data_IF_438903714286
#
_entry.id   IF_438903714286
#
_cell.length_a   1.000
_cell.length_b   1.000
_cell.length_c   1.000
_cell.angle_alpha   90.00
_cell.angle_beta   90.00
_cell.angle_gamma   90.00
#
_symmetry.space_group_name_H-M   'P 1'
#
loop_
_entity.id
_entity.type
_entity.pdbx_description
1 polymer ?
#
# COMPACT_ATOMS: atom_id res chain seq x y z
N UNK A 1 -43.09 -30.09 -28.35
CA UNK A 1 -42.79 -29.91 -26.74
C UNK A 1 -41.95 -28.70 -26.88
N UNK A 2 -42.95 -27.82 -26.54
CA UNK A 2 -42.20 -25.81 -27.09
C UNK A 2 -41.58 -25.61 -25.61
N UNK A 3 -41.20 -26.33 -24.96
CA UNK A 3 -40.93 -25.56 -23.38
C UNK A 3 -39.14 -25.42 -23.77
N UNK A 4 -38.52 -25.77 -24.49
CA UNK A 4 -36.84 -25.33 -24.34
C UNK A 4 -36.73 -24.05 -24.61
N UNK A 5 -36.55 -23.17 -25.73
CA UNK A 5 -36.44 -21.97 -26.37
C UNK A 5 -36.46 -21.22 -24.99
N UNK A 6 -37.87 -21.11 -24.37
CA UNK A 6 -37.95 -19.91 -23.60
C UNK A 6 -36.79 -19.98 -21.93
N UNK A 7 -36.59 -20.99 -21.62
CA UNK A 7 -35.21 -21.24 -20.76
C UNK A 7 -34.06 -20.72 -21.01
N UNK A 8 -33.48 -20.72 -22.85
CA UNK A 8 -32.31 -20.68 -23.10
C UNK A 8 -32.41 -19.06 -23.23
N UNK A 9 -33.43 -18.45 -24.08
CA UNK A 9 -33.09 -16.69 -23.69
C UNK A 9 -33.18 -16.15 -22.24
N UNK A 10 -33.87 -17.10 -20.93
CA UNK A 10 -33.80 -16.30 -20.07
C UNK A 10 -32.43 -16.77 -18.92
N UNK A 11 -31.76 -17.66 -19.69
CA UNK A 11 -30.12 -18.04 -19.10
C UNK A 11 -29.50 -17.05 -19.81
N UNK A 12 -29.62 -16.84 -20.74
CA UNK A 12 -28.37 -15.59 -21.67
C UNK A 12 -29.14 -14.04 -21.21
N UNK A 13 -29.89 -13.69 -20.90
CA UNK A 13 -30.80 -12.75 -20.54
C UNK A 13 -29.95 -12.47 -18.82
N UNK A 14 -30.06 -13.18 -17.98
CA UNK A 14 -29.44 -13.70 -16.80
C UNK A 14 -28.24 -13.59 -16.64
N UNK A 15 -27.11 -14.60 -17.28
CA UNK A 15 -25.69 -14.35 -17.83
C UNK A 15 -25.04 -12.74 -18.35
N UNK A 16 -25.90 -12.14 -19.24
CA UNK A 16 -25.65 -10.74 -20.06
C UNK A 16 -25.70 -10.21 -18.66
N UNK A 17 -27.14 -10.04 -18.43
CA UNK A 17 -27.03 -8.79 -16.82
C UNK A 17 -26.49 -8.88 -16.01
N UNK A 18 -25.44 -10.24 -15.05
CA UNK A 18 -24.49 -10.56 -14.57
C UNK A 18 -22.96 -10.21 -14.88
N UNK A 19 -22.85 -10.23 -16.19
CA UNK A 19 -22.15 -9.64 -16.48
C UNK A 19 -21.44 -8.40 -16.76
N UNK A 20 -22.52 -7.52 -17.17
CA UNK A 20 -22.61 -6.12 -16.91
C UNK A 20 -22.40 -5.44 -15.70
N UNK A 21 -23.17 -5.99 -14.84
CA UNK A 21 -23.10 -6.23 -13.11
C UNK A 21 -21.48 -6.26 -12.90
N UNK A 22 -20.72 -7.09 -13.66
CA UNK A 22 -19.64 -7.42 -12.70
C UNK A 22 -18.47 -6.13 -13.24
N UNK A 23 -18.84 -5.83 -14.46
CA UNK A 23 -17.95 -4.79 -15.70
C UNK A 23 -18.19 -3.70 -14.62
N UNK A 24 -19.34 -3.10 -14.71
CA UNK A 24 -19.78 -2.36 -13.83
C UNK A 24 -18.69 -1.98 -12.37
N UNK A 25 -18.63 -2.76 -11.52
CA UNK A 25 -18.37 -3.42 -10.18
C UNK A 25 -16.77 -2.95 -10.43
N UNK A 26 -15.77 -3.74 -11.73
CA UNK A 26 -14.36 -3.60 -11.73
C UNK A 26 -14.23 -1.85 -12.30
N UNK A 27 -15.02 -1.69 -12.91
CA UNK A 27 -14.79 0.09 -13.34
C UNK A 27 -14.75 1.05 -12.05
N UNK A 28 -15.54 1.07 -11.39
CA UNK A 28 -15.88 1.38 -10.32
C UNK A 28 -15.32 1.58 -9.56
N UNK A 29 -14.82 0.26 -9.24
CA UNK A 29 -13.01 -0.31 -8.30
C UNK A 29 -11.82 0.46 -8.69
N UNK A 30 -11.86 0.88 -10.19
CA UNK A 30 -10.86 1.18 -10.87
C UNK A 30 -10.80 3.03 -10.68
N UNK A 31 -11.62 3.48 -10.58
CA UNK A 31 -12.07 5.08 -10.25
C UNK A 31 -11.72 4.89 -8.76
N UNK A 32 -12.01 4.07 -8.03
CA UNK A 32 -12.00 4.57 -6.74
C UNK A 32 -10.07 4.04 -6.25
N UNK A 33 -9.82 3.59 -7.16
CA UNK A 33 -8.10 3.07 -7.11
C UNK A 33 -7.73 4.59 -7.67
N UNK A 34 -7.96 5.60 -8.45
CA UNK A 34 -7.44 6.65 -8.99
C UNK A 34 -7.68 7.54 -7.81
N UNK A 35 -8.92 7.93 -7.65
CA UNK A 35 -9.28 8.51 -6.76
C UNK A 35 -8.04 8.44 -4.87
N UNK A 36 -7.98 6.90 -4.89
CA UNK A 36 -6.77 6.81 -3.37
C UNK A 36 -5.44 7.35 -4.03
N UNK A 37 -5.20 7.28 -5.19
CA UNK A 37 -3.52 7.34 -6.22
C UNK A 37 -3.75 8.83 -5.71
N UNK A 38 -4.57 9.37 -5.87
CA UNK A 38 -5.09 11.42 -6.26
C UNK A 38 -5.40 12.08 -4.86
N UNK A 39 -5.18 10.88 -3.63
CA UNK A 39 -5.70 11.37 -2.33
C UNK A 39 -3.83 11.43 -1.82
N UNK A 40 -2.85 10.37 -2.08
CA UNK A 40 -1.87 10.14 -1.92
C UNK A 40 -1.15 11.18 -1.92
N UNK A 41 -1.15 11.52 -3.83
CA UNK A 41 -0.83 12.51 -4.45
C UNK A 41 -0.80 14.24 -3.60
N UNK A 42 -2.38 14.55 -2.87
CA UNK A 42 -2.55 15.72 -2.24
C UNK A 42 -1.62 15.53 -1.11
N UNK A 43 -1.48 14.62 -0.34
CA UNK A 43 -0.87 14.08 0.81
C UNK A 43 0.96 14.84 0.47
N UNK A 44 1.13 14.50 -0.37
CA UNK A 44 2.65 14.44 -0.82
C UNK A 44 3.28 16.10 -1.27
N UNK A 45 2.18 16.21 -1.68
CA UNK A 45 1.67 18.04 -1.71
C UNK A 45 1.84 18.48 -0.47
N UNK A 46 0.72 18.58 0.25
CA UNK A 46 0.53 19.23 0.94
C UNK A 46 1.81 19.11 2.67
N UNK A 47 2.31 17.77 2.01
CA UNK A 47 3.75 17.64 2.94
C UNK A 47 4.80 18.61 2.67
N UNK A 48 5.29 18.05 1.64
CA UNK A 48 6.65 18.94 0.79
C UNK A 48 6.25 20.65 0.87
N UNK A 49 4.60 21.27 0.69
CA UNK A 49 4.37 22.33 1.02
C UNK A 49 4.75 23.21 2.52
N UNK A 50 4.71 22.39 3.66
CA UNK A 50 4.70 22.07 4.95
C UNK A 50 5.79 22.36 5.21
N UNK A 51 6.92 21.76 4.36
CA UNK A 51 8.24 21.55 4.81
C UNK A 51 9.19 22.91 3.97
N UNK A 52 8.58 22.93 2.86
CA UNK A 52 9.04 24.64 2.23
C UNK A 52 8.76 25.57 3.04
N UNK A 53 7.57 25.92 3.90
CA UNK A 53 7.50 26.72 4.57
C UNK A 53 8.05 27.34 5.83
N UNK A 54 8.70 25.92 6.68
CA UNK A 54 9.33 26.01 7.57
C UNK A 54 10.66 26.10 7.25
N UNK A 55 11.05 25.25 6.01
CA UNK A 55 12.54 26.10 5.70
C UNK A 55 12.84 27.15 5.50
N UNK A 56 11.72 28.21 4.79
CA UNK A 56 11.43 29.70 4.96
C UNK A 56 11.41 30.56 6.01
N UNK A 57 11.22 29.84 6.92
CA UNK A 57 10.50 30.49 8.43
C UNK A 57 11.96 30.19 9.24
N UNK A 58 12.48 28.83 8.95
CA UNK A 58 13.89 28.65 9.81
C UNK A 58 14.39 29.54 9.53
N UNK A 59 14.82 29.82 7.76
CA UNK A 59 16.10 30.33 7.27
C UNK A 59 15.67 31.67 7.50
N UNK A 60 14.39 32.24 7.61
CA UNK A 60 14.61 33.99 8.05
C UNK A 60 14.94 34.56 9.46
N UNK A 61 14.95 33.48 10.32
CA UNK A 61 15.65 33.67 11.60
C UNK A 61 16.72 32.88 11.55
N UNK A 62 17.80 32.45 11.29
CA UNK A 62 18.64 31.75 11.10
C UNK A 62 20.20 32.90 10.88
N UNK A 63 20.86 32.84 11.48
CA UNK A 63 22.24 33.38 10.89
C UNK A 63 22.37 33.83 9.70
N UNK A 64 22.33 32.65 9.10
CA UNK A 64 22.53 32.81 7.60
C UNK A 64 21.60 33.65 6.91
N UNK A 65 20.16 32.91 7.14
CA UNK A 65 19.16 33.95 6.71
C UNK A 65 19.47 35.43 6.78
N UNK A 66 19.76 36.42 8.21
CA UNK A 66 19.74 37.31 8.10
C UNK A 66 20.82 37.94 7.12
N UNK A 67 22.29 37.55 6.83
CA UNK A 67 22.84 37.46 6.02
C UNK A 67 22.49 37.54 4.53
N UNK A 68 21.58 36.57 3.94
CA UNK A 68 21.56 36.66 2.65
C UNK A 68 20.05 37.83 2.89
N UNK A 69 19.38 38.42 4.04
CA UNK A 69 18.53 39.34 3.51
C UNK A 69 19.18 40.56 3.46
N UNK A 70 20.97 40.60 4.48
CA UNK A 70 21.60 42.07 4.04
C UNK A 70 22.24 42.12 3.05
N UNK A 71 22.72 40.87 2.18
CA UNK A 71 22.90 41.04 1.12
C UNK A 71 22.03 41.53 -0.11
N UNK A 72 22.58 42.64 -0.98
CA UNK A 72 21.55 43.39 -2.09
C UNK A 72 21.41 42.71 -3.13
N UNK A 73 22.63 41.44 -3.58
CA UNK A 73 22.73 40.70 -4.64
C UNK A 73 22.03 39.20 -4.83
N UNK A 74 21.88 38.81 -3.64
CA UNK A 74 21.34 37.75 -2.80
C UNK A 74 19.79 37.62 -2.58
N UNK A 75 19.42 38.93 -1.65
CA UNK A 75 17.82 38.98 -1.47
C UNK A 75 16.82 39.07 -2.38
N UNK A 76 17.11 39.75 -3.34
CA UNK A 76 16.13 39.49 -4.83
C UNK A 76 15.58 38.18 -5.16
N UNK A 77 17.24 37.30 -5.30
CA UNK A 77 16.83 35.79 -5.54
C UNK A 77 15.58 34.84 -4.48
N UNK A 78 15.97 35.40 -3.68
CA UNK A 78 15.40 34.64 -2.27
C UNK A 78 14.19 35.15 -2.08
N UNK A 79 13.57 36.74 -2.36
CA UNK A 79 12.57 36.66 -2.43
C UNK A 79 11.53 36.40 -3.57
N UNK A 80 12.25 36.40 -4.60
CA UNK A 80 11.76 35.71 -6.07
C UNK A 80 11.39 34.07 -5.91
N UNK A 81 12.13 33.45 -5.11
CA UNK A 81 11.69 32.09 -4.60
C UNK A 81 10.90 32.20 -3.62
N UNK A 82 10.57 32.76 -2.48
CA UNK A 82 9.52 32.74 -1.41
C UNK A 82 8.28 33.11 -2.12
N UNK A 83 8.64 33.97 -2.95
CA UNK A 83 7.03 34.39 -3.58
C UNK A 83 6.27 33.96 -4.99
N UNK A 84 7.46 33.11 -5.72
CA UNK A 84 7.25 31.90 -6.37
C UNK A 84 5.74 30.60 -5.48
N UNK A 85 6.38 30.18 -3.66
CA UNK A 85 5.34 29.56 -3.44
C UNK A 85 4.10 29.72 -3.29
N UNK A 86 4.05 31.30 -3.10
CA UNK A 86 2.61 32.45 -2.88
C UNK A 86 2.05 32.49 -3.81
N UNK A 87 2.46 32.77 -5.14
CA UNK A 87 1.73 32.78 -6.01
C UNK A 87 0.86 31.36 -6.53
N UNK A 88 1.14 30.44 -6.24
CA UNK A 88 0.68 28.98 -6.41
C UNK A 88 -0.39 28.63 -5.24
N UNK A 89 -1.17 29.21 -5.50
CA UNK A 89 -3.27 29.32 -5.51
C UNK A 89 -2.88 28.02 -4.42
N UNK A 90 -3.62 28.02 -2.97
CA UNK A 90 -3.68 26.80 -1.93
C UNK A 90 -4.53 26.20 -3.12
N UNK A 91 -4.01 24.95 -3.47
CA UNK A 91 -5.31 24.19 -4.34
C UNK A 91 -6.21 23.34 -3.18
N UNK A 92 -7.50 23.72 -3.40
CA UNK A 92 -8.25 22.42 -2.66
C UNK A 92 -8.88 21.65 -3.43
N UNK A 93 -7.76 20.58 -3.18
CA UNK A 93 -7.47 19.58 -3.90
C UNK A 93 -8.38 18.58 -2.96
N UNK A 94 -8.59 18.54 -1.87
CA UNK A 94 -9.53 17.89 -1.17
C UNK A 94 -11.28 17.99 -1.13
N UNK A 95 -11.70 19.22 -1.35
CA UNK A 95 -12.75 19.59 -1.89
C UNK A 95 -13.11 19.19 -3.33
N UNK A 96 -12.08 19.47 -4.10
CA UNK A 96 -12.07 18.84 -5.24
C UNK A 96 -12.12 17.15 -5.81
N UNK A 97 -11.43 16.44 -4.59
CA UNK A 97 -11.12 15.09 -4.84
C UNK A 97 -12.39 14.48 -3.77
N UNK A 98 -12.94 15.34 -2.96
CA UNK A 98 -14.44 14.69 -2.26
C UNK A 98 -15.92 15.04 -3.49
N UNK A 99 -15.47 15.85 -4.07
CA UNK A 99 -16.56 16.17 -5.13
C UNK A 99 -16.33 15.06 -5.91
N UNK A 100 -15.82 14.73 -6.81
CA UNK A 100 -14.96 13.54 -7.40
C UNK A 100 -15.78 12.11 -6.84
N UNK A 101 -15.17 11.51 -5.29
CA UNK A 101 -15.56 10.65 -4.53
C UNK A 101 -17.36 10.84 -4.52
N UNK A 102 -17.94 12.06 -4.56
CA UNK A 102 -19.31 11.93 -4.31
C UNK A 102 -20.19 11.78 -5.56
N UNK A 103 -19.53 11.96 -7.10
CA UNK A 103 -19.79 12.33 -8.44
C UNK A 103 -19.57 10.18 -8.55
N UNK A 104 -18.65 9.63 -8.67
CA UNK A 104 -18.23 8.04 -8.38
C UNK A 104 -19.71 7.52 -8.32
N UNK A 105 -19.76 7.84 -6.90
CA UNK A 105 -21.26 6.94 -5.87
C UNK A 105 -22.33 7.35 -6.46
N UNK A 106 -22.76 8.29 -7.11
CA UNK A 106 -23.56 8.77 -7.84
C UNK A 106 -24.07 8.65 -9.38
N UNK A 107 -22.86 8.19 -10.19
CA UNK A 107 -22.84 7.68 -11.07
C UNK A 107 -23.41 6.78 -11.87
N UNK A 108 -24.19 6.53 -12.66
CA UNK A 108 -25.73 5.52 -13.15
C UNK A 108 -25.16 5.30 -14.54
N UNK A 109 -23.95 5.79 -14.85
CA UNK A 109 -23.36 5.76 -16.41
C UNK A 109 -21.81 5.73 -16.37
N UNK A 110 -21.46 4.73 -17.46
CA UNK A 110 -19.71 4.73 -17.80
C UNK A 110 -19.33 5.85 -18.07
N UNK A 111 -20.08 6.34 -18.84
CA UNK A 111 -18.92 8.04 -19.21
C UNK A 111 -18.72 9.26 -18.31
N UNK A 112 -19.84 9.07 -17.07
CA UNK A 112 -19.56 9.62 -16.12
C UNK A 112 -18.27 9.43 -15.20
N UNK A 113 -18.28 7.98 -15.07
CA UNK A 113 -17.24 7.34 -14.63
C UNK A 113 -15.62 7.55 -15.14
N UNK A 114 -15.54 7.44 -16.60
CA UNK A 114 -14.76 7.63 -17.27
C UNK A 114 -14.14 9.62 -17.17
N UNK A 115 -15.20 10.47 -16.86
CA UNK A 115 -15.12 11.80 -16.84
C UNK A 115 -14.24 11.63 -15.41
N UNK A 116 -14.94 11.26 -14.48
CA UNK A 116 -13.90 11.25 -12.95
C UNK A 116 -12.41 10.36 -12.59
N UNK A 117 -12.37 9.78 -13.39
CA UNK A 117 -11.03 9.07 -13.91
C UNK A 117 -10.32 9.69 -14.52
N UNK A 118 -10.64 10.82 -15.41
CA UNK A 118 -9.71 11.59 -16.42
C UNK A 118 -9.78 13.00 -15.26
N UNK A 119 -10.29 13.73 -14.57
CA UNK A 119 -10.66 14.63 -13.96
C UNK A 119 -9.24 13.80 -12.79
N UNK A 120 -9.62 12.63 -11.92
CA UNK A 120 -8.62 12.57 -11.01
C UNK A 120 -7.14 12.08 -11.57
N UNK A 121 -6.46 11.63 -12.41
CA UNK A 121 -5.80 11.35 -13.20
C UNK A 121 -4.93 12.94 -13.35
N UNK A 122 -5.51 14.08 -14.18
CA UNK A 122 -5.29 14.95 -14.20
C UNK A 122 -4.96 16.15 -13.06
N UNK A 123 -5.70 15.99 -11.96
CA UNK A 123 -5.57 16.23 -10.62
C UNK A 123 -4.36 15.88 -9.81
N UNK A 124 -3.87 14.43 -9.99
CA UNK A 124 -3.02 13.69 -9.51
C UNK A 124 -1.56 14.00 -10.42
N UNK A 125 -1.62 14.41 -11.44
CA UNK A 125 -0.69 15.03 -11.84
C UNK A 125 -0.09 16.37 -11.73
N UNK A 126 -1.28 17.10 -11.53
CA UNK A 126 -1.01 18.83 -11.19
C UNK A 126 -0.11 18.13 -10.01
N UNK A 127 -0.59 17.23 -8.91
CA UNK A 127 -0.64 17.77 -7.77
C UNK A 127 0.85 17.26 -6.74
N UNK A 128 1.34 15.70 -8.17
CA UNK A 128 2.87 15.29 -7.99
C UNK A 128 3.61 16.31 -8.79
N UNK A 129 3.13 16.98 -9.92
CA UNK A 129 3.98 18.05 -10.28
C UNK A 129 4.44 19.37 -9.20
N UNK A 130 3.11 20.16 -8.82
CA UNK A 130 3.65 20.60 -7.55
C UNK A 130 4.82 20.50 -6.42
N UNK A 131 4.15 18.89 -6.30
CA UNK A 131 5.00 18.69 -5.26
C UNK A 131 6.36 18.65 -5.13
N UNK A 132 6.88 18.12 -6.50
CA UNK A 132 8.19 18.09 -6.99
C UNK A 132 8.87 19.79 -7.05
N UNK A 133 8.08 20.22 -7.86
CA UNK A 133 8.76 21.77 -7.63
C UNK A 133 8.82 22.12 -6.16
N UNK A 134 8.01 21.89 -5.40
CA UNK A 134 8.72 22.52 -3.35
C UNK A 134 9.93 21.54 -3.13
N UNK A 135 9.74 20.41 -3.72
CA UNK A 135 11.28 19.46 -3.95
C UNK A 135 12.83 20.55 -3.95
N UNK A 136 12.22 20.67 -5.50
CA UNK A 136 13.44 21.16 -6.36
C UNK A 136 13.75 22.62 -5.69
N UNK A 137 12.65 23.39 -5.09
CA UNK A 137 12.84 24.97 -4.38
C UNK A 137 13.72 24.76 -3.10
N UNK A 138 13.64 24.02 -2.30
CA UNK A 138 13.53 23.47 -0.94
C UNK A 138 15.59 23.19 -1.42
N UNK A 139 16.06 22.60 -2.19
CA UNK A 139 17.46 21.70 -2.00
C UNK A 139 17.90 23.21 -3.19
N UNK A 140 17.52 24.09 -3.85
CA UNK A 140 18.33 25.24 -4.24
C UNK A 140 18.36 26.04 -2.77
N UNK A 141 17.49 26.33 -1.84
CA UNK A 141 17.42 27.28 -0.98
C UNK A 141 18.53 26.81 -0.37
N UNK A 142 18.81 25.52 0.20
CA UNK A 142 19.85 24.75 0.55
C UNK A 142 20.98 24.57 -0.11
N UNK A 143 21.52 24.07 -1.12
CA UNK A 143 22.49 24.49 -1.64
C UNK A 143 23.12 26.29 -1.73
N UNK A 144 21.87 26.99 -1.41
CA UNK A 144 22.96 28.44 -1.04
C UNK A 144 23.11 28.59 -0.20
N UNK A 145 22.06 28.20 1.15
CA UNK A 145 22.58 28.28 2.32
C UNK A 145 24.25 27.56 2.61
N UNK A 146 24.29 26.38 2.07
CA UNK A 146 25.68 25.62 2.06
C UNK A 146 26.60 27.06 1.46
N UNK A 147 26.19 27.61 0.29
CA UNK A 147 27.41 27.91 -0.18
C UNK A 147 27.92 29.80 0.61
N UNK A 148 26.61 30.30 1.02
CA UNK A 148 26.86 31.25 2.09
C UNK A 148 27.51 31.18 3.32
N UNK A 149 27.38 30.30 4.08
CA UNK A 149 27.66 29.57 4.87
C UNK A 149 29.54 29.11 4.87
N UNK A 150 29.47 28.53 3.56
CA UNK A 150 31.39 28.04 3.38
C UNK A 150 32.01 29.22 3.41
N UNK A 151 31.19 30.52 2.39
CA UNK A 151 32.35 31.58 1.96
C UNK A 151 32.29 33.10 2.35
N UNK A 152 31.86 32.70 3.91
CA UNK A 152 32.37 33.54 4.98
C UNK A 152 33.50 33.88 5.82
N UNK A 153 34.16 34.71 5.64
CA UNK A 153 35.28 34.78 6.78
C UNK A 153 34.75 34.81 8.00
N UNK A 154 35.44 34.11 9.03
CA UNK A 154 34.66 34.24 10.48
C UNK A 154 35.03 35.63 11.28
N UNK A 155 34.24 36.32 10.88
CA UNK A 155 33.98 37.41 11.63
C UNK A 155 33.18 37.64 12.85
N UNK A 156 33.70 37.84 13.53
CA UNK A 156 33.46 38.69 15.22
C UNK A 156 32.63 37.45 15.60
N UNK A 157 32.31 37.00 17.02
CA UNK A 157 31.94 37.05 18.34
C UNK A 157 30.30 36.67 17.99
N UNK A 158 30.28 35.46 17.71
CA UNK A 158 28.87 34.58 17.30
C UNK A 158 28.47 33.70 18.57
N UNK A 159 27.88 34.15 19.62
CA UNK A 159 27.57 33.39 20.92
C UNK A 159 27.80 32.06 19.98
N UNK A 160 28.25 31.13 21.28
CA UNK A 160 28.03 29.62 21.23
C UNK A 160 27.16 29.25 21.25
N UNK A 161 26.01 29.69 21.62
CA UNK A 161 24.98 29.62 21.11
C UNK A 161 24.11 29.38 19.99
N UNK A 162 24.37 30.43 19.46
CA UNK A 162 23.96 30.52 17.61
C UNK A 162 24.46 29.39 16.72
N UNK A 163 26.07 29.11 17.15
CA UNK A 163 26.30 27.85 16.57
C UNK A 163 25.93 26.76 17.21
N UNK A 164 25.61 26.32 18.29
CA UNK A 164 25.29 25.06 18.69
C UNK A 164 23.55 25.41 18.31
N UNK A 165 23.11 26.73 18.19
CA UNK A 165 21.47 26.57 18.10
C UNK A 165 21.22 26.21 16.05
N UNK A 166 22.11 26.52 15.62
CA UNK A 166 22.74 25.90 14.01
C UNK A 166 22.77 24.63 14.13
N UNK A 167 23.25 23.82 14.47
CA UNK A 167 23.89 22.75 14.60
C UNK A 167 22.46 21.27 15.02
N UNK A 168 22.09 21.72 16.04
CA UNK A 168 20.80 20.89 16.66
C UNK A 168 19.44 21.52 15.26
N UNK A 169 19.34 22.80 14.40
CA UNK A 169 18.41 22.76 13.97
C UNK A 169 18.94 22.02 12.13
N UNK A 170 20.23 22.03 12.21
CA UNK A 170 20.81 21.07 11.14
C UNK A 170 20.69 19.71 11.05
N UNK A 171 21.27 19.01 12.58
CA UNK A 171 20.75 17.67 12.97
C UNK A 171 19.13 17.15 12.72
N UNK A 172 18.42 18.39 13.09
CA UNK A 172 17.04 17.80 13.25
C UNK A 172 16.21 18.00 11.30
N UNK A 173 16.94 18.75 11.12
CA UNK A 173 16.48 18.95 9.20
C UNK A 173 17.06 17.81 8.44
N UNK A 174 18.46 17.15 8.57
CA UNK A 174 19.06 15.96 8.59
C UNK A 174 18.12 14.35 9.04
N UNK A 175 17.24 14.63 10.18
CA UNK A 175 16.25 13.58 10.58
C UNK A 175 15.32 13.70 9.54
N UNK A 176 14.88 14.99 9.92
CA UNK A 176 13.67 15.18 8.92
C UNK A 176 13.41 14.54 7.41
N UNK A 177 15.00 14.72 7.25
CA UNK A 177 15.17 14.22 5.43
C UNK A 177 15.58 13.02 5.24
N UNK A 178 15.92 11.77 6.54
CA UNK A 178 16.18 10.81 6.61
C UNK A 178 14.69 10.67 6.43
N UNK A 179 13.97 11.01 7.36
CA UNK A 179 12.17 10.38 7.76
C UNK A 179 11.75 10.59 6.28
N UNK A 180 11.73 11.84 5.98
CA UNK A 180 11.02 11.87 4.37
C UNK A 180 11.31 11.20 3.17
N UNK A 181 12.96 10.58 3.34
CA UNK A 181 13.48 9.88 2.25
C UNK A 181 13.03 8.00 2.86
N UNK A 182 12.58 8.37 3.94
CA UNK A 182 12.50 6.54 4.18
C UNK A 182 10.45 6.96 4.07
N UNK A 183 10.30 7.71 4.37
CA UNK A 183 9.13 7.57 3.71
C UNK A 183 8.52 7.99 2.34
N UNK A 184 9.26 8.39 1.54
CA UNK A 184 9.13 8.35 0.16
C UNK A 184 9.96 7.02 -0.24
N UNK A 185 10.56 6.25 0.40
CA UNK A 185 11.19 4.70 -0.19
C UNK A 185 9.83 3.91 0.40
N UNK A 186 9.40 3.77 1.42
CA UNK A 186 7.94 3.34 1.71
C UNK A 186 7.22 3.74 0.54
N UNK A 187 6.57 4.71 0.32
CA UNK A 187 5.63 4.79 -0.91
C UNK A 187 5.63 3.98 -2.02
N UNK A 188 7.34 4.79 -2.29
CA UNK A 188 7.64 4.02 -3.83
C UNK A 188 7.43 2.29 -3.76
N UNK A 189 7.50 1.91 -2.44
CA UNK A 189 7.68 0.60 -2.50
C UNK A 189 6.24 -0.30 -2.57
N UNK A 190 5.43 0.94 -1.64
CA UNK A 190 3.67 0.56 -1.48
C UNK A 190 3.41 0.87 -3.07
N UNK A 191 3.61 1.49 -3.68
CA UNK A 191 3.25 2.10 -5.38
C UNK A 191 3.65 1.01 -5.94
N UNK A 192 4.90 0.23 -6.07
CA UNK A 192 5.32 -0.82 -6.39
C UNK A 192 3.83 -2.21 -6.20
N UNK A 193 4.18 -2.35 -4.82
CA UNK A 193 3.12 -3.55 -4.61
C UNK A 193 1.56 -3.29 -5.46
N UNK A 194 0.82 -1.95 -5.32
CA UNK A 194 0.07 -2.05 -5.93
C UNK A 194 -0.14 -1.64 -7.33
N UNK A 195 1.10 -1.36 -8.05
CA UNK A 195 1.03 -1.71 -9.50
C UNK A 195 1.22 -3.21 -9.35
N UNK A 196 2.02 -3.51 -8.72
CA UNK A 196 1.84 -5.69 -9.25
C UNK A 196 0.30 -5.91 -9.31
N UNK A 197 -0.60 -5.29 -8.18
CA UNK A 197 -1.48 -5.88 -7.67
C UNK A 197 -2.57 -5.55 -8.78
N UNK A 198 -2.61 -4.34 -9.16
CA UNK A 198 -3.64 -3.67 -10.37
C UNK A 198 -2.70 -4.51 -11.34
N UNK A 199 -1.82 -5.21 -12.15
CA UNK A 199 -1.87 -6.31 -13.00
C UNK A 199 -1.73 -7.58 -12.74
N UNK A 200 -2.07 -7.79 -11.62
CA UNK A 200 -2.55 -9.12 -11.13
C UNK A 200 -4.18 -9.13 -11.31
N UNK A 201 -4.66 -8.12 -10.79
CA UNK A 201 -6.08 -7.53 -11.21
C UNK A 201 -6.56 -7.82 -12.21
N UNK A 202 -5.93 -7.33 -13.41
CA UNK A 202 -5.94 -7.21 -14.72
C UNK A 202 -5.39 -8.33 -15.36
N UNK A 203 -4.69 -9.35 -14.90
CA UNK A 203 -4.37 -11.35 -15.19
C UNK A 203 -5.99 -11.67 -14.64
N UNK A 204 -6.19 -11.81 -14.03
CA UNK A 204 -7.32 -12.44 -13.22
C UNK A 204 -9.03 -12.08 -14.74
N UNK A 205 -9.06 -10.51 -14.49
CA UNK A 205 -10.07 -10.25 -15.42
C UNK A 205 -9.77 -10.91 -16.67
N UNK A 206 -8.63 -10.75 -17.10
CA UNK A 206 -8.30 -11.33 -18.73
C UNK A 206 -8.53 -12.86 -18.79
N UNK A 207 -8.43 -13.49 -17.40
CA UNK A 207 -8.67 -15.12 -17.40
C UNK A 207 -10.45 -14.90 -17.44
N UNK A 208 -10.60 -14.18 -16.09
CA UNK A 208 -12.61 -14.29 -16.49
C UNK A 208 -13.34 -14.23 -17.84
N UNK A 209 -13.01 -13.40 -18.56
CA UNK A 209 -13.21 -13.09 -19.65
C UNK A 209 -12.88 -13.85 -20.46
N UNK A 210 -11.78 -14.41 -20.85
CA UNK A 210 -11.53 -15.78 -21.47
C UNK A 210 -12.56 -16.60 -21.08
N UNK A 211 -12.58 -17.18 -19.60
CA UNK A 211 -13.42 -18.06 -19.37
C UNK A 211 -15.00 -17.72 -19.78
N UNK A 212 -15.74 -16.59 -19.70
CA UNK A 212 -16.85 -16.31 -20.00
C UNK A 212 -17.07 -16.62 -21.59
N UNK A 213 -16.24 -16.58 -22.22
CA UNK A 213 -16.05 -16.41 -23.78
C UNK A 213 -16.10 -18.07 -24.17
N UNK A 214 -15.28 -18.56 -23.30
CA UNK A 214 -15.21 -19.98 -23.29
C UNK A 214 -16.83 -20.76 -23.02
N UNK A 215 -17.16 -20.71 -22.23
CA UNK A 215 -18.72 -20.49 -21.54
C UNK A 215 -19.62 -20.60 -22.35
N UNK A 216 -19.55 -19.24 -23.27
CA UNK A 216 -20.53 -18.93 -24.48
C UNK A 216 -20.42 -19.75 -25.60
N UNK A 217 -19.35 -20.02 -26.19
CA UNK A 217 -19.07 -21.05 -27.11
C UNK A 217 -19.59 -22.27 -26.96
N UNK A 218 -19.94 -23.08 -25.96
CA UNK A 218 -20.68 -24.29 -25.52
C UNK A 218 -19.40 -25.26 -25.14
N UNK A 219 -18.14 -24.71 -24.85
CA UNK A 219 -17.12 -25.49 -24.22
C UNK A 219 -17.33 -25.21 -23.17
N UNK A 220 -17.41 -26.89 -22.40
CA UNK A 220 -17.35 -27.19 -20.83
C UNK A 220 -16.04 -26.29 -20.36
N UNK A 221 -16.11 -25.28 -19.43
CA UNK A 221 -15.41 -24.72 -19.31
C UNK A 221 -13.86 -25.79 -18.72
N UNK A 222 -13.09 -25.71 -19.36
CA UNK A 222 -11.88 -26.60 -18.47
C UNK A 222 -11.40 -25.98 -17.24
N UNK A 223 -12.52 -26.53 -16.15
CA UNK A 223 -12.39 -25.91 -14.81
C UNK A 223 -11.35 -26.11 -14.43
N UNK A 224 -10.36 -25.50 -14.24
CA UNK A 224 -9.11 -25.48 -13.29
C UNK A 224 -9.86 -25.27 -12.62
N UNK A 225 -10.93 -25.81 -11.77
CA UNK A 225 -10.93 -26.65 -10.27
C UNK A 225 -9.35 -26.30 -9.97
N UNK A 226 -8.76 -25.87 -8.88
CA UNK A 226 -7.51 -26.20 -7.99
C UNK A 226 -7.74 -27.47 -8.18
N UNK A 227 -6.54 -27.76 -8.32
CA UNK A 227 -6.57 -29.67 -8.49
C UNK A 227 -7.40 -30.27 -7.91
N UNK A 228 -8.18 -31.34 -8.18
CA UNK A 228 -9.07 -31.97 -7.18
C UNK A 228 -8.39 -32.42 -6.20
N UNK A 229 -8.05 -31.97 -5.20
CA UNK A 229 -6.87 -32.66 -4.36
C UNK A 229 -6.99 -33.62 -3.94
N UNK A 230 -5.80 -34.17 -4.31
CA UNK A 230 -5.79 -35.83 -4.12
C UNK A 230 -6.16 -35.88 -2.65
N UNK A 231 -7.52 -36.27 -2.50
CA UNK A 231 -7.73 -36.76 -0.88
C UNK A 231 -6.54 -37.69 0.05
N UNK A 232 -6.18 -38.66 -0.91
CA UNK A 232 -5.31 -39.56 -0.08
C UNK A 232 -3.50 -38.70 0.18
N UNK A 233 -3.62 -37.85 -0.93
CA UNK A 233 -2.00 -36.85 -0.48
C UNK A 233 -2.83 -36.30 0.31
N UNK A 234 -4.04 -35.15 0.53
CA UNK A 234 -4.20 -34.51 1.38
C UNK A 234 -4.56 -35.78 3.41
N UNK A 235 -4.93 -36.83 2.78
CA UNK A 235 -5.31 -37.71 4.36
C UNK A 235 -3.75 -37.98 4.80
N UNK A 236 -2.66 -38.42 3.79
CA UNK A 236 -1.15 -38.57 4.06
C UNK A 236 -0.10 -37.43 4.95
N UNK A 237 -0.91 -36.16 4.41
CA UNK A 237 0.05 -34.26 4.57
C UNK A 237 -1.03 -34.06 6.28
N UNK A 238 -1.71 -34.68 6.28
CA UNK A 238 -2.51 -34.17 7.46
C UNK A 238 -2.05 -33.84 8.62
N UNK A 239 -0.87 -35.26 9.03
CA UNK A 239 -0.45 -35.16 10.86
C UNK A 239 0.92 -34.33 10.64
N UNK A 240 1.13 -33.83 9.57
CA UNK A 240 2.27 -32.62 9.30
C UNK A 240 2.02 -31.19 9.19
N UNK A 241 0.57 -31.22 8.52
CA UNK A 241 -0.25 -30.01 8.48
C UNK A 241 -0.85 -29.86 10.29
N UNK A 242 -0.89 -30.39 11.12
CA UNK A 242 -1.60 -30.24 12.46
C UNK A 242 -0.29 -30.36 13.05
N UNK A 243 1.00 -30.76 12.90
CA UNK A 243 1.97 -30.46 13.97
C UNK A 243 2.44 -28.95 13.02
N UNK A 244 2.63 -28.53 12.42
CA UNK A 244 3.40 -27.76 11.64
C UNK A 244 2.73 -26.17 11.06
N UNK A 245 0.98 -26.13 10.82
CA UNK A 245 -0.02 -25.39 11.43
C UNK A 245 -0.19 -24.88 12.39
N UNK A 246 0.30 -25.64 13.51
CA UNK A 246 -0.75 -25.52 14.43
C UNK A 246 -1.54 -23.75 14.92
N UNK A 247 -0.44 -22.48 14.91
CA UNK A 247 -0.76 -21.46 15.01
C UNK A 247 -1.83 -20.92 13.83
N UNK A 248 -2.56 -21.29 13.02
CA UNK A 248 -3.31 -20.90 12.52
C UNK A 248 -4.77 -22.05 12.57
N UNK A 249 -4.44 -23.16 12.56
CA UNK A 249 -5.55 -24.24 12.63
C UNK A 249 -6.65 -24.48 14.01
N UNK A 250 -5.66 -23.62 14.93
CA UNK A 250 -6.22 -23.84 16.40
C UNK A 250 -7.08 -22.71 16.27
N UNK A 251 -8.22 -22.53 17.88
CA UNK A 251 -8.80 -21.41 17.55
C UNK A 251 -8.55 -20.57 18.42
N UNK A 252 -8.52 -19.36 18.17
CA UNK A 252 -7.63 -18.08 18.61
C UNK A 252 -8.50 -17.05 18.69
N UNK A 253 -8.21 -15.78 19.11
CA UNK A 253 -8.92 -14.43 18.69
C UNK A 253 -8.39 -13.08 17.88
N UNK A 254 -7.01 -13.18 17.64
CA UNK A 254 -6.30 -12.60 16.94
C UNK A 254 -7.01 -12.99 15.27
N UNK A 255 -7.20 -12.12 14.61
CA UNK A 255 -7.23 -12.76 13.18
C UNK A 255 -6.08 -11.47 12.16
N UNK A 256 -5.80 -11.85 11.13
CA UNK A 256 -5.26 -10.70 10.37
C UNK A 256 -5.75 -10.06 9.75
N UNK A 257 -5.33 -8.90 10.24
CA UNK A 257 -5.91 -7.39 9.59
C UNK A 257 -5.13 -6.94 8.31
N UNK A 258 -4.20 -7.40 7.97
CA UNK A 258 -3.18 -6.82 7.17
C UNK A 258 -1.82 -8.08 7.10
N UNK A 259 -0.71 -7.52 6.77
CA UNK A 259 0.70 -8.11 7.08
C UNK A 259 1.58 -7.82 7.98
N UNK A 260 0.75 -7.17 9.22
CA UNK A 260 2.16 -7.12 10.43
C UNK A 260 1.10 -6.42 11.09
N UNK A 261 -0.33 -7.12 10.99
CA UNK A 261 -1.48 -6.24 12.26
C UNK A 261 -2.52 -7.72 12.20
N UNK A 262 -2.99 -7.41 13.74
CA UNK A 262 -4.39 -8.42 13.99
C UNK A 262 -5.25 -7.96 14.08
N UNK A 263 -6.00 -8.02 14.27
CA UNK A 263 -7.25 -7.48 14.77
C UNK A 263 -8.08 -7.90 15.76
N UNK A 264 -8.71 -8.15 17.06
CA UNK A 264 -9.11 -9.34 17.88
C UNK A 264 -10.43 -9.11 17.92
N UNK A 265 -10.90 -10.46 17.66
CA UNK A 265 -12.00 -10.11 17.88
C UNK A 265 -12.91 -11.22 19.08
N UNK A 266 -14.25 -10.75 19.04
CA UNK A 266 -15.15 -11.29 20.33
C UNK A 266 -15.08 -12.98 20.70
N UNK A 267 -14.66 -13.71 19.91
CA UNK A 267 -15.21 -15.28 19.10
C UNK A 267 -13.82 -15.87 18.36
N UNK A 268 -13.73 -17.10 19.62
CA UNK A 268 -12.16 -17.84 19.28
C UNK A 268 -12.49 -18.76 17.70
N UNK A 269 -11.94 -18.12 16.28
CA UNK A 269 -11.54 -19.04 15.45
C UNK A 269 -10.51 -19.46 15.28
N UNK A 270 -10.34 -19.98 14.11
CA UNK A 270 -8.95 -20.48 13.20
C UNK A 270 -8.91 -19.39 12.55
N UNK A 271 -7.24 -19.31 12.26
CA UNK A 271 -7.07 -17.80 11.10
C UNK A 271 -7.98 -18.20 9.90
N UNK A 272 -8.57 -16.73 9.68
CA UNK A 272 -9.20 -16.83 8.24
C UNK A 272 -8.40 -17.08 7.15
N UNK A 273 -8.25 -18.04 5.86
CA UNK A 273 -8.13 -18.02 4.88
C UNK A 273 -7.57 -17.33 4.23
N UNK A 274 -9.26 -16.04 3.65
CA UNK A 274 -8.94 -15.52 3.17
C UNK A 274 -8.12 -14.29 3.91
N UNK A 275 -8.56 -13.80 5.38
CA UNK A 275 -7.24 -12.85 6.14
C UNK A 275 -5.93 -13.33 5.91
N UNK A 276 -5.46 -14.66 5.64
CA UNK A 276 -3.52 -15.31 5.23
C UNK A 276 -3.97 -14.39 4.10
N UNK A 277 -5.19 -14.30 2.71
CA UNK A 277 -4.71 -14.06 1.54
C UNK A 277 -4.41 -12.60 1.32
N UNK A 278 -5.21 -11.81 1.40
CA UNK A 278 -5.39 -10.77 2.12
C UNK A 278 -4.02 -10.16 2.88
N UNK A 279 -3.41 -10.36 3.94
CA UNK A 279 -2.03 -10.51 3.90
C UNK A 279 -1.20 -10.67 3.09
N UNK A 280 -0.73 -10.77 1.73
CA UNK A 280 -0.67 -11.64 1.00
C UNK A 280 0.84 -12.92 2.02
N UNK A 281 0.29 -13.73 3.18
CA UNK A 281 1.07 -14.66 3.35
C UNK A 281 1.15 -15.60 2.78
N UNK A 282 0.59 -15.72 2.14
CA UNK A 282 0.34 -17.46 0.86
C UNK A 282 0.77 -16.79 -0.62
N UNK A 283 1.48 -15.42 -0.77
CA UNK A 283 2.08 -15.52 -2.04
C UNK A 283 3.96 -15.86 -2.29
N UNK A 284 4.13 -16.07 -3.19
CA UNK A 284 5.18 -17.08 -3.32
C UNK A 284 6.23 -16.22 -3.54
N UNK A 285 6.70 -15.02 -2.39
CA UNK A 285 7.73 -14.35 -2.13
C UNK A 285 8.10 -14.83 -1.06
N UNK A 286 9.71 -13.54 -1.08
CA UNK A 286 10.58 -13.58 0.49
C UNK A 286 9.41 -12.79 1.58
N UNK A 287 8.64 -11.91 0.53
CA UNK A 287 7.82 -10.56 1.70
C UNK A 287 6.57 -11.44 2.10
N UNK A 288 5.82 -12.75 1.40
CA UNK A 288 5.11 -13.46 2.28
C UNK A 288 5.31 -14.63 3.14
N UNK A 289 6.39 -14.76 2.79
CA UNK A 289 7.14 -15.78 3.73
C UNK A 289 7.53 -15.03 5.00
N UNK A 290 7.76 -13.94 5.08
CA UNK A 290 7.91 -13.08 6.00
C UNK A 290 6.70 -12.65 6.85
N UNK A 291 5.70 -12.39 5.84
CA UNK A 291 4.49 -12.01 6.92
C UNK A 291 3.93 -13.56 7.14
N UNK A 292 3.98 -14.86 6.46
CA UNK A 292 3.50 -15.78 7.70
C UNK A 292 4.29 -16.29 8.64
N UNK A 293 5.55 -16.14 8.57
CA UNK A 293 6.38 -16.38 9.49
C UNK A 293 6.12 -15.35 10.76
N UNK A 294 5.66 -13.99 10.37
CA UNK A 294 5.39 -12.90 11.75
C UNK A 294 4.26 -13.14 11.69
N UNK A 295 3.03 -13.57 11.21
CA UNK A 295 1.42 -13.90 11.81
C UNK A 295 1.43 -15.60 12.29
N UNK A 296 2.43 -16.39 12.18
CA UNK A 296 2.43 -17.61 12.48
C UNK A 296 3.40 -17.85 14.05
N UNK A 297 4.42 -16.94 14.16
CA UNK A 297 5.84 -17.09 15.13
C UNK A 297 5.69 -16.07 16.22
N UNK A 298 4.80 -15.23 15.98
CA UNK A 298 5.10 -13.93 16.54
C UNK A 298 4.59 -14.04 17.84
N UNK A 299 5.39 -13.95 19.60
CA UNK A 299 4.72 -14.25 20.85
C UNK A 299 5.08 -13.20 21.64
N UNK A 300 5.53 -12.21 21.12
CA UNK A 300 5.78 -10.74 22.17
C UNK A 300 5.12 -9.76 22.31
N UNK A 301 4.76 -9.22 23.66
CA UNK A 301 3.91 -8.20 24.03
C UNK A 301 3.24 -7.12 22.98
N UNK A 302 1.79 -7.61 22.98
CA UNK A 302 1.01 -6.25 22.34
C UNK A 302 0.08 -6.55 21.61
N UNK A 303 0.69 -7.64 20.27
CA UNK A 303 -0.27 -7.95 19.38
C UNK A 303 -0.21 -8.95 18.98
N UNK A 304 -0.64 -10.37 19.91
CA UNK A 304 0.24 -11.33 19.33
C UNK A 304 -1.14 -12.77 19.16
N UNK A 305 -0.50 -13.66 17.91
CA UNK A 305 -1.09 -14.62 18.01
C UNK A 305 -1.16 -15.57 18.99
N UNK A 306 -2.28 -16.00 19.64
CA UNK A 306 -3.10 -16.39 20.96
C UNK A 306 -2.92 -17.70 20.59
N UNK A 307 -2.59 -18.76 19.56
CA UNK A 307 -2.85 -20.21 19.48
C UNK A 307 -1.07 -20.70 19.51
N UNK A 308 -1.61 -22.02 20.20
CA UNK A 308 -0.37 -22.75 19.96
C UNK A 308 0.61 -22.71 18.94
N UNK A 309 2.07 -23.15 19.31
CA UNK A 309 2.92 -22.58 17.99
C UNK A 309 3.22 -24.17 17.58
N UNK A 310 2.68 -25.60 17.52
CA UNK A 310 3.62 -26.63 17.54
C UNK A 310 4.93 -26.61 17.18
N UNK A 311 5.72 -27.40 15.98
CA UNK A 311 6.24 -27.36 15.20
C UNK A 311 6.80 -26.14 14.48
N UNK A 312 5.56 -25.20 14.03
CA UNK A 312 6.26 -24.11 13.59
C UNK A 312 7.50 -22.96 14.15
N UNK A 313 8.41 -22.49 13.81
CA UNK A 313 9.15 -21.80 14.26
C UNK A 313 8.67 -20.56 15.12
N UNK A 314 9.19 -20.38 16.44
CA UNK A 314 8.95 -19.22 16.82
C UNK A 314 9.65 -17.82 16.55
N UNK A 315 9.05 -16.91 16.51
CA UNK A 315 9.53 -15.59 15.98
C UNK A 315 9.96 -14.67 17.41
N UNK A 316 11.50 -14.48 17.54
CA UNK A 316 12.33 -13.77 18.33
C UNK A 316 12.31 -12.50 17.41
N UNK A 317 13.07 -11.95 16.43
CA UNK A 317 13.03 -11.12 15.58
C UNK A 317 12.93 -11.47 13.98
N UNK A 318 12.82 -10.76 12.99
CA UNK A 318 12.54 -11.13 11.57
C UNK A 318 13.93 -11.31 11.27
N UNK A 319 15.50 -11.38 11.58
CA UNK A 319 16.41 -11.90 11.26
C UNK A 319 16.54 -13.59 11.05
N UNK A 320 15.86 -14.10 11.99
CA UNK A 320 15.70 -15.51 11.96
C UNK A 320 15.67 -16.35 10.76
N UNK A 321 14.42 -15.57 10.03
CA UNK A 321 14.30 -16.23 8.98
C UNK A 321 15.31 -16.53 7.79
N UNK A 322 16.95 -15.87 8.00
CA UNK A 322 18.03 -15.81 7.72
C UNK A 322 18.40 -17.34 8.05
N UNK A 323 17.75 -18.12 9.18
CA UNK A 323 18.69 -19.35 9.75
C UNK A 323 17.60 -20.51 8.35
N UNK A 324 18.36 -21.17 7.74
CA UNK A 324 17.82 -22.17 6.80
C UNK A 324 16.56 -23.31 7.09
N UNK A 325 17.34 -23.71 8.39
CA UNK A 325 15.97 -24.45 9.19
C UNK A 325 14.54 -24.02 9.65
N UNK A 326 14.70 -22.51 9.52
CA UNK A 326 13.36 -21.45 10.06
C UNK A 326 13.13 -21.35 8.76
N UNK A 327 13.56 -20.85 7.55
CA UNK A 327 13.14 -20.42 6.53
C UNK A 327 12.32 -21.45 5.30
N UNK A 328 12.50 -23.12 5.75
CA UNK A 328 12.64 -24.13 5.19
C UNK A 328 11.10 -24.41 5.46
N UNK A 329 10.98 -24.70 6.94
CA UNK A 329 9.81 -24.82 7.88
C UNK A 329 8.42 -23.71 7.42
N UNK A 330 9.16 -22.26 7.58
CA UNK A 330 8.27 -20.93 7.18
C UNK A 330 7.71 -21.55 5.50
N UNK A 331 8.27 -22.33 4.49
CA UNK A 331 8.19 -22.00 3.68
C UNK A 331 7.03 -23.55 2.93
N UNK A 332 7.26 -24.65 3.97
CA UNK A 332 6.99 -25.93 3.89
C UNK A 332 5.02 -25.26 4.61
N UNK A 333 5.36 -24.66 5.63
CA UNK A 333 3.83 -24.41 5.96
C UNK A 333 3.16 -23.39 5.03
N UNK A 334 3.78 -22.65 4.36
CA UNK A 334 2.85 -21.97 3.16
C UNK A 334 3.00 -22.88 1.88
N UNK A 335 3.42 -24.02 1.24
CA UNK A 335 3.06 -24.55 0.34
C UNK A 335 1.81 -25.66 0.66
N UNK A 336 1.69 -25.64 1.98
CA UNK A 336 0.77 -26.99 2.69
C UNK A 336 -0.43 -25.62 2.58
N UNK A 337 -0.35 -24.65 3.29
CA UNK A 337 -1.74 -23.66 3.09
C UNK A 337 -2.09 -23.31 2.21
N UNK A 338 -1.04 -23.34 0.77
CA UNK A 338 -1.55 -23.30 -0.70
C UNK A 338 -1.91 -24.22 -1.46
N UNK A 339 -1.38 -25.68 -1.15
CA UNK A 339 -1.83 -26.61 -1.58
C UNK A 339 -3.22 -26.79 -1.00
N UNK A 340 -3.63 -26.94 0.44
CA UNK A 340 -4.81 -27.53 1.08
C UNK A 340 -5.52 -26.46 1.58
N UNK A 341 -5.16 -24.93 1.91
CA UNK A 341 -6.09 -24.09 2.22
C UNK A 341 -7.70 -24.06 2.28
N UNK A 342 -8.10 -24.53 1.04
CA UNK A 342 -9.68 -24.85 0.91
C UNK A 342 -10.49 -26.18 1.13
N UNK A 343 -9.41 -27.13 1.54
CA UNK A 343 -9.68 -28.15 2.03
C UNK A 343 -9.68 -28.00 3.47
N UNK A 344 -8.82 -27.12 4.05
CA UNK A 344 -8.96 -27.27 5.21
C UNK A 344 -9.63 -26.53 6.17
N UNK A 345 -10.40 -25.61 5.07
CA UNK A 345 -11.11 -24.89 5.60
C UNK A 345 -12.95 -25.78 5.23
N UNK A 346 -12.69 -26.73 4.49
CA UNK A 346 -14.06 -27.51 4.51
C UNK A 346 -13.67 -28.72 5.88
N UNK A 347 -13.12 -28.55 6.08
CA UNK A 347 -12.52 -29.49 7.32
C UNK A 347 -12.82 -29.00 8.51
N UNK A 348 -13.19 -27.50 8.87
CA UNK A 348 -13.04 -26.43 9.66
C UNK A 348 -11.81 -26.28 10.63
N UNK A 349 -10.81 -26.45 10.14
CA UNK A 349 -9.49 -26.64 10.24
C UNK A 349 -8.82 -25.41 10.36
N UNK A 350 -9.11 -24.07 8.86
CA UNK A 350 -9.54 -22.88 8.87
C UNK A 350 -10.50 -22.50 8.93
N UNK A 351 -10.63 -21.17 9.27
CA UNK A 351 -12.08 -20.24 8.83
C UNK A 351 -12.15 -19.48 7.98
N UNK A 352 -13.25 -19.51 7.23
CA UNK A 352 -13.33 -18.89 5.79
C UNK A 352 -12.57 -17.32 5.82
#
# INVERSE_FOLDING_TARGET
RPGSERSRSELENWSQRATERTLRRLRQLEVLGELAETERAGRLYDSARASWQSLLESTANSAAGKRILADQDIWPQFFALSRLAETQAQSDWQTTLQTLARRVTQAGSEDRWRLCLQEGELLREQLSEQARRFVTYQERLQRWLKQTSEGAPAAGEGSVFDIHRSQVALKREQQLRTEAKEESEAIDSELKQLADAQQALAGIVDRLERDLVQARQGGTPAREVPRAVDLATYRQQLPEMRRLLSPFIHSGYAQPAGPNEFRYEGTKRPISLSGLLAAGALEDTDIGIATLFRLGGWKGGGQQNDRPLGEFPQMSSQDELAKPGVSAKVRRAQELLRAFGTQLVADRLLSE
#
